data_IF_616668800448
#
_entry.id   IF_616668800448
#
_cell.length_a   1.000
_cell.length_b   1.000
_cell.length_c   1.000
_cell.angle_alpha   90.00
_cell.angle_beta   90.00
_cell.angle_gamma   90.00
#
_symmetry.space_group_name_H-M   'P 1'
#
loop_
_entity.id
_entity.type
_entity.pdbx_description
1 polymer ?
#
# COMPACT_ATOMS: atom_id res chain seq x y z
N UNK A 1 15.70 26.34 16.15
CA UNK A 1 14.39 26.10 15.58
C UNK A 1 14.92 26.24 13.72
N UNK A 2 14.95 25.70 13.28
CA UNK A 2 14.81 25.66 11.95
C UNK A 2 13.55 25.77 11.18
N UNK A 3 13.17 26.74 10.65
CA UNK A 3 11.81 26.76 9.72
C UNK A 3 12.30 25.69 8.79
N UNK A 4 11.83 24.65 8.41
CA UNK A 4 11.98 23.77 7.36
C UNK A 4 10.02 23.90 6.86
N UNK A 5 9.75 25.32 5.66
CA UNK A 5 8.81 24.84 5.13
C UNK A 5 9.04 23.43 4.74
N UNK A 6 8.46 22.32 4.97
CA UNK A 6 8.43 21.32 4.40
C UNK A 6 6.75 21.63 3.03
N UNK A 7 7.61 21.71 2.07
CA UNK A 7 6.31 21.51 1.05
C UNK A 7 6.30 20.26 1.43
N UNK A 8 5.18 20.10 2.03
CA UNK A 8 4.62 18.97 2.34
C UNK A 8 3.98 18.85 0.95
N UNK A 9 4.38 17.88 -0.08
CA UNK A 9 3.93 17.32 -0.82
C UNK A 9 3.04 15.90 -0.81
N UNK A 10 1.73 16.57 -0.37
CA UNK A 10 0.80 16.12 -0.40
C UNK A 10 0.86 15.01 -2.21
N UNK A 11 0.64 14.05 -2.04
CA UNK A 11 0.88 13.35 -3.24
C UNK A 11 0.46 13.58 -4.72
N UNK A 12 1.55 14.59 -5.39
CA UNK A 12 1.22 15.44 -6.56
C UNK A 12 1.59 14.69 -7.47
N UNK A 13 1.51 13.49 -7.79
CA UNK A 13 1.80 12.56 -8.91
C UNK A 13 0.46 13.10 -9.57
N UNK A 14 0.51 13.14 -10.80
CA UNK A 14 -0.28 13.58 -12.26
C UNK A 14 -0.63 12.41 -12.80
N UNK A 15 1.04 11.33 -12.19
CA UNK A 15 0.69 10.04 -13.51
C UNK A 15 -0.33 9.04 -12.63
N UNK A 16 -0.77 8.53 -13.69
CA UNK A 16 -2.12 7.30 -13.66
C UNK A 16 -0.82 6.25 -13.42
N UNK A 17 -1.47 5.36 -12.65
CA UNK A 17 -1.41 3.54 -12.45
C UNK A 17 -1.31 2.58 -13.77
N UNK A 18 -0.06 2.59 -14.01
CA UNK A 18 0.77 1.83 -15.47
C UNK A 18 -0.16 0.93 -15.39
N UNK A 19 -0.01 0.78 -16.55
CA UNK A 19 -1.14 -0.64 -17.51
C UNK A 19 -0.73 -1.81 -17.14
N UNK A 20 -1.56 -3.01 -16.62
CA UNK A 20 -1.28 -4.90 -16.62
C UNK A 20 -0.73 -4.94 -18.33
N UNK A 21 0.27 -5.00 -19.08
CA UNK A 21 0.32 -5.35 -20.26
C UNK A 21 1.95 -6.51 -20.53
N UNK A 22 1.81 -6.97 -21.75
CA UNK A 22 3.26 -7.86 -21.59
C UNK A 22 4.51 -7.16 -22.40
N UNK A 23 5.44 -7.35 -22.67
CA UNK A 23 6.63 -6.42 -23.17
C UNK A 23 6.14 -6.68 -24.72
N UNK A 24 5.71 -7.79 -25.05
CA UNK A 24 5.43 -7.52 -26.65
C UNK A 24 4.84 -6.15 -27.54
N UNK A 25 3.61 -6.05 -26.42
CA UNK A 25 2.43 -5.47 -26.85
C UNK A 25 3.05 -3.76 -26.61
N UNK A 26 4.04 -3.41 -26.43
CA UNK A 26 4.89 -2.36 -25.76
C UNK A 26 6.18 -2.23 -27.22
N UNK A 27 5.87 -3.03 -28.21
CA UNK A 27 7.10 -2.94 -29.49
C UNK A 27 6.54 -1.69 -30.13
N UNK A 28 7.61 -1.45 -30.70
CA UNK A 28 7.10 -0.44 -31.90
C UNK A 28 7.11 -1.02 -33.26
N UNK A 29 5.56 -0.44 -33.49
CA UNK A 29 4.95 -1.46 -34.59
C UNK A 29 3.36 -2.51 -34.44
N UNK A 30 3.25 -2.36 -32.77
CA UNK A 30 1.84 -2.48 -32.43
C UNK A 30 0.63 -1.06 -33.29
N UNK A 31 -0.52 -1.73 -33.77
CA UNK A 31 -0.85 -0.35 -34.46
C UNK A 31 -2.17 -0.16 -33.33
N UNK A 32 -2.47 -1.17 -32.28
CA UNK A 32 -3.30 -0.54 -31.39
C UNK A 32 -2.78 -0.62 -30.11
N UNK A 33 -3.48 0.36 -29.30
CA UNK A 33 -3.19 0.98 -27.66
C UNK A 33 -3.39 -0.22 -26.59
N UNK A 34 -2.63 -0.72 -25.86
CA UNK A 34 -2.59 -2.11 -25.55
C UNK A 34 -3.81 -2.06 -24.41
N UNK A 35 -5.02 -2.91 -23.79
CA UNK A 35 -5.94 -3.54 -22.79
C UNK A 35 -4.73 -4.06 -21.97
N UNK A 36 -5.16 -3.43 -20.42
CA UNK A 36 -4.65 -4.03 -19.55
C UNK A 36 -5.33 -5.53 -19.63
N UNK A 37 -4.36 -5.98 -19.08
CA UNK A 37 -4.38 -8.05 -18.86
C UNK A 37 -5.21 -7.88 -17.57
N UNK A 38 -5.95 -8.88 -17.00
CA UNK A 38 -6.43 -9.47 -16.20
C UNK A 38 -5.21 -10.48 -15.54
N UNK A 39 -4.66 -10.95 -15.94
CA UNK A 39 -3.42 -12.20 -15.74
C UNK A 39 -2.64 -11.39 -15.75
N UNK A 40 -1.28 -12.11 -14.32
CA UNK A 40 -0.35 -11.32 -14.27
C UNK A 40 0.67 -11.31 -15.56
N UNK A 41 1.45 -9.99 -16.11
CA UNK A 41 2.53 -9.91 -17.42
C UNK A 41 3.51 -9.47 -16.19
N UNK A 42 4.50 -9.11 -17.68
CA UNK A 42 5.84 -8.75 -17.39
C UNK A 42 5.89 -7.46 -15.78
N UNK A 43 4.98 -6.41 -16.44
CA UNK A 43 4.78 -5.18 -15.79
C UNK A 43 4.18 -5.39 -14.44
N UNK A 44 3.30 -6.51 -13.80
CA UNK A 44 2.80 -6.73 -12.66
C UNK A 44 3.30 -6.11 -11.26
N UNK A 45 4.39 -6.78 -11.39
CA UNK A 45 5.65 -5.69 -9.84
C UNK A 45 5.27 -4.26 -9.92
N UNK A 46 5.15 -3.48 -10.86
CA UNK A 46 5.19 -2.23 -10.77
C UNK A 46 4.27 -1.37 -10.73
N UNK A 47 2.75 -2.46 -11.56
CA UNK A 47 1.64 -2.46 -11.42
C UNK A 47 0.76 -2.06 -10.09
N UNK A 48 1.40 -3.28 -9.23
CA UNK A 48 0.93 -3.93 -7.87
C UNK A 48 1.04 -2.50 -7.09
N UNK A 49 2.76 -2.17 -7.53
CA UNK A 49 3.48 -1.52 -6.34
C UNK A 49 2.51 0.47 -6.51
N UNK A 50 2.32 0.50 -7.75
CA UNK A 50 1.99 1.44 -8.11
C UNK A 50 0.45 2.19 -7.47
N UNK A 51 -0.31 0.41 -7.53
CA UNK A 51 -1.86 0.72 -7.07
C UNK A 51 -2.02 0.94 -5.76
N UNK A 52 -0.66 0.20 -4.99
CA UNK A 52 -1.01 0.16 -3.84
C UNK A 52 -0.37 1.39 -3.39
N UNK A 53 0.93 2.41 -3.65
CA UNK A 53 0.95 3.82 -3.94
C UNK A 53 -0.14 4.38 -3.85
N UNK A 54 -1.19 4.59 -4.90
CA UNK A 54 -1.96 5.32 -4.88
C UNK A 54 -3.28 5.09 -3.72
N UNK A 55 -3.37 4.08 -3.18
CA UNK A 55 -4.80 3.50 -2.59
C UNK A 55 -4.27 3.98 -1.50
N UNK A 56 -3.23 4.13 -0.74
CA UNK A 56 -2.57 4.17 0.69
C UNK A 56 -2.23 5.91 0.67
N UNK A 57 -1.75 5.77 -0.92
CA UNK A 57 -1.71 7.61 -0.49
C UNK A 57 -2.96 8.49 -0.63
N UNK A 58 -3.87 8.23 -1.42
CA UNK A 58 -5.61 8.68 -0.92
C UNK A 58 -6.15 8.36 0.47
N UNK A 59 -5.89 7.26 1.73
CA UNK A 59 -6.32 7.09 2.90
C UNK A 59 -6.18 8.30 3.94
N UNK A 60 -7.11 7.79 4.38
CA UNK A 60 -7.38 8.91 5.62
C UNK A 60 -6.06 9.07 6.60
N UNK A 61 -5.92 7.97 7.00
CA UNK A 61 -4.55 7.94 7.45
C UNK A 61 -3.00 8.01 7.08
N UNK A 62 -3.27 8.16 5.89
CA UNK A 62 -1.77 8.52 5.34
C UNK A 62 -1.78 10.15 4.94
N UNK A 63 -2.72 10.44 4.54
CA UNK A 63 -2.90 12.15 5.02
C UNK A 63 -2.60 12.64 6.30
N UNK A 64 -3.39 12.44 7.18
CA UNK A 64 -3.28 12.64 8.25
C UNK A 64 -1.54 12.76 8.76
N UNK A 65 -1.33 11.48 8.51
CA UNK A 65 0.28 11.04 8.90
C UNK A 65 0.70 12.06 8.26
N UNK A 66 0.94 12.29 7.23
CA UNK A 66 1.74 13.19 5.76
C UNK A 66 1.90 14.93 6.51
N UNK A 67 0.62 14.94 6.50
CA UNK A 67 0.33 16.02 6.95
C UNK A 67 -1.28 16.82 7.55
N UNK A 68 -0.64 16.98 8.94
CA UNK A 68 -1.79 17.14 9.48
C UNK A 68 -2.95 18.12 9.42
N UNK A 69 -2.23 19.03 8.97
CA UNK A 69 -2.68 20.20 8.16
C UNK A 69 -4.02 20.03 7.32
N UNK A 70 -4.06 19.22 6.42
CA UNK A 70 -4.22 17.98 5.72
C UNK A 70 -5.99 18.07 6.19
N UNK A 71 -5.76 17.26 7.44
CA UNK A 71 -7.42 16.79 8.04
C UNK A 71 -8.28 17.70 8.16
N UNK A 72 -8.06 19.23 8.41
CA UNK A 72 -9.14 19.50 8.49
C UNK A 72 -9.90 20.52 7.42
N UNK A 73 -9.21 19.92 5.87
CA UNK A 73 -10.39 19.71 4.81
C UNK A 73 -10.60 18.88 4.53
N UNK A 74 -10.00 17.52 5.09
CA UNK A 74 -10.61 16.02 4.51
C UNK A 74 -12.32 15.81 5.48
N UNK A 75 -12.04 16.66 7.00
CA UNK A 75 -13.03 16.33 7.60
C UNK A 75 -14.33 17.24 7.01
N UNK A 76 -14.23 18.52 6.66
CA UNK A 76 -15.39 19.51 6.08
C UNK A 76 -16.24 18.79 4.92
N UNK A 77 -15.82 17.68 4.04
CA UNK A 77 -16.61 16.83 3.44
C UNK A 77 -17.60 15.98 3.99
N UNK A 78 -17.47 15.16 5.15
CA UNK A 78 -17.85 13.65 4.61
C UNK A 78 -18.07 13.75 6.59
N UNK A 79 -18.35 14.42 7.42
CA UNK A 79 -18.50 14.49 8.84
C UNK A 79 -19.92 13.80 9.30
N UNK A 80 -20.80 13.12 8.44
CA UNK A 80 -21.70 11.95 8.67
C UNK A 80 -21.50 10.22 8.67
N UNK A 81 -20.43 9.66 8.03
CA UNK A 81 -20.12 8.53 8.59
C UNK A 81 -18.73 8.03 8.75
N UNK A 82 -18.33 9.08 9.31
CA UNK A 82 -16.25 8.30 9.56
C UNK A 82 -16.19 7.37 11.08
N UNK A 83 -16.97 7.38 11.18
CA UNK A 83 -16.87 6.44 13.08
C UNK A 83 -16.40 4.80 12.47
N UNK A 84 -17.02 4.30 11.64
CA UNK A 84 -17.23 3.10 11.01
C UNK A 84 -16.06 2.81 10.37
N UNK A 85 -15.84 3.71 8.67
CA UNK A 85 -14.97 3.16 7.79
C UNK A 85 -13.10 3.44 8.07
N UNK A 86 -13.23 3.93 8.64
CA UNK A 86 -12.05 4.11 9.23
C UNK A 86 -11.16 3.36 9.46
N UNK A 87 -11.58 2.31 10.30
CA UNK A 87 -11.32 0.94 11.15
C UNK A 87 -11.38 -0.13 10.30
N UNK A 88 -11.92 -0.08 8.87
CA UNK A 88 -11.53 -1.04 8.11
C UNK A 88 -10.90 -0.56 6.84
N UNK A 89 -10.02 0.46 6.37
CA UNK A 89 -9.45 1.37 5.25
C UNK A 89 -8.46 0.29 4.98
N UNK A 90 -7.67 0.24 5.67
CA UNK A 90 -6.46 -1.02 5.36
C UNK A 90 -6.53 -2.20 5.13
N UNK A 91 -8.03 -2.75 5.55
CA UNK A 91 -8.13 -3.89 5.40
C UNK A 91 -9.02 -4.55 3.91
N UNK A 92 -9.65 -2.99 3.60
CA UNK A 92 -10.28 -3.34 2.39
C UNK A 92 -9.23 -2.54 1.05
N UNK A 93 -8.01 -2.28 1.59
CA UNK A 93 -6.95 -2.34 0.54
C UNK A 93 -6.17 -3.47 -0.09
N UNK A 94 -6.04 -3.93 1.17
CA UNK A 94 -5.25 -5.35 1.57
C UNK A 94 -6.40 -6.26 0.46
N UNK A 95 -7.57 -6.70 0.96
CA UNK A 95 -8.58 -7.05 -0.29
C UNK A 95 -8.15 -6.84 -1.21
N UNK A 96 -8.81 -5.48 -1.82
CA UNK A 96 -8.77 -5.18 -3.18
C UNK A 96 -7.60 -5.56 -4.39
N UNK A 97 -6.22 -5.50 -3.57
CA UNK A 97 -5.26 -5.98 -3.69
C UNK A 97 -4.59 -7.42 -3.91
N UNK A 98 -5.07 -7.96 -2.88
CA UNK A 98 -5.44 -9.76 -2.55
C UNK A 98 -6.05 -10.22 -3.82
N UNK A 99 -7.24 -10.06 -3.82
CA UNK A 99 -8.20 -10.07 -5.25
C UNK A 99 -8.07 -9.76 -6.12
N UNK A 100 -7.21 -8.64 -6.69
CA UNK A 100 -7.33 -8.63 -7.92
C UNK A 100 -5.96 -8.87 -8.67
N UNK A 101 -4.93 -8.99 -7.75
CA UNK A 101 -3.79 -9.33 -8.37
C UNK A 101 -3.13 -10.12 -7.54
N UNK A 102 -2.71 -10.62 -6.07
CA UNK A 102 -2.29 -12.02 -5.78
C UNK A 102 -2.84 -12.99 -6.03
N UNK A 103 -4.27 -13.04 -5.57
CA UNK A 103 -5.21 -14.15 -6.55
C UNK A 103 -4.71 -14.78 -7.45
N UNK A 104 -4.23 -14.54 -8.77
CA UNK A 104 -3.56 -14.76 -10.00
C UNK A 104 -2.07 -15.02 -10.23
N UNK A 105 -1.67 -14.54 -8.75
CA UNK A 105 0.24 -15.28 -8.70
C UNK A 105 0.17 -16.58 -8.58
N UNK A 106 1.22 -16.86 -9.77
CA UNK A 106 1.92 -18.22 -9.08
C UNK A 106 3.37 -17.86 -8.02
N UNK A 107 2.81 -18.75 -6.98
CA UNK A 107 4.43 -18.47 -6.20
C UNK A 107 5.65 -19.41 -6.83
N UNK A 108 5.56 -19.91 -7.39
CA UNK A 108 6.58 -20.49 -8.30
C UNK A 108 7.49 -19.95 -9.35
N UNK A 109 6.35 -18.30 -10.19
CA UNK A 109 7.31 -17.79 -10.48
C UNK A 109 8.48 -17.06 -9.63
N UNK A 110 9.28 -16.30 -10.21
CA UNK A 110 9.94 -15.73 -10.01
C UNK A 110 9.59 -14.07 -9.28
N UNK A 111 9.03 -13.35 -10.58
CA UNK A 111 8.63 -12.08 -10.47
C UNK A 111 7.28 -12.20 -10.18
N UNK A 112 6.19 -13.33 -9.72
CA UNK A 112 5.34 -13.25 -8.81
C UNK A 112 5.43 -13.00 -8.09
N UNK A 113 6.22 -13.91 -7.35
CA UNK A 113 6.90 -14.29 -5.59
C UNK A 113 7.20 -13.04 -5.33
N UNK A 114 8.31 -12.42 -5.78
CA UNK A 114 8.54 -10.67 -5.41
C UNK A 114 7.63 -10.27 -5.57
N UNK A 115 6.68 -9.87 -6.15
CA UNK A 115 5.29 -9.25 -6.19
C UNK A 115 4.86 -10.06 -4.76
N UNK A 116 4.62 -11.09 -4.38
CA UNK A 116 3.55 -11.12 -3.64
C UNK A 116 4.18 -10.71 -2.17
N UNK A 117 5.41 -11.30 -2.05
CA UNK A 117 6.24 -10.83 -0.82
C UNK A 117 6.05 -9.27 -0.81
N UNK A 118 6.87 -8.35 -1.59
CA UNK A 118 6.67 -6.98 -1.66
C UNK A 118 5.61 -6.11 -1.78
N UNK A 119 4.58 -6.66 -2.06
CA UNK A 119 3.18 -6.30 -1.51
C UNK A 119 2.24 -6.72 -0.24
N UNK A 120 3.00 -7.63 0.54
CA UNK A 120 2.50 -7.96 1.38
C UNK A 120 3.19 -7.23 2.42
N UNK A 121 4.45 -6.83 2.61
CA UNK A 121 5.69 -6.25 3.41
C UNK A 121 4.61 -4.85 3.42
N UNK A 122 4.58 -4.19 2.07
CA UNK A 122 4.24 -3.13 2.06
C UNK A 122 2.79 -2.95 2.53
N UNK A 123 1.84 -3.75 2.51
CA UNK A 123 0.67 -3.63 3.53
C UNK A 123 0.71 -3.79 5.35
N UNK A 124 1.97 -4.53 5.55
CA UNK A 124 2.10 -5.08 7.08
C UNK A 124 2.92 -3.92 7.49
N UNK A 125 3.87 -2.67 6.60
CA UNK A 125 4.49 -1.73 7.40
C UNK A 125 3.39 -0.42 7.64
N UNK A 126 2.12 -0.80 6.79
CA UNK A 126 1.00 0.77 6.81
C UNK A 126 0.12 0.58 7.71
N UNK A 127 -0.28 -1.25 8.16
CA UNK A 127 -1.06 -0.96 9.29
C UNK A 127 -0.01 -0.74 10.37
N UNK A 128 1.22 -1.05 10.68
CA UNK A 128 2.22 -0.64 12.08
C UNK A 128 2.34 0.93 11.61
N UNK A 129 2.20 1.57 10.83
CA UNK A 129 2.03 3.13 10.49
C UNK A 129 0.34 3.74 10.99
N UNK A 130 -0.34 3.24 10.60
CA UNK A 130 -1.99 3.54 10.77
C UNK A 130 -2.21 3.19 12.22
N UNK A 131 -1.42 1.86 12.70
CA UNK A 131 -1.78 1.84 14.88
C UNK A 131 -0.62 2.65 15.43
N UNK A 132 0.53 3.31 14.62
CA UNK A 132 1.17 4.36 15.65
C UNK A 132 0.74 5.89 15.19
N UNK A 133 -0.25 5.92 14.31
CA UNK A 133 -1.12 7.10 13.95
C UNK A 133 -2.05 7.35 14.94
N UNK A 134 -2.90 6.24 15.04
CA UNK A 134 -3.76 6.32 16.24
C UNK A 134 -3.64 6.37 17.34
N UNK A 135 -2.37 5.96 17.88
CA UNK A 135 -2.21 5.70 19.38
C UNK A 135 -0.68 6.65 19.93
N UNK A 136 0.21 7.27 18.88
CA UNK A 136 0.69 8.31 19.45
C UNK A 136 0.26 9.45 20.13
N UNK A 137 -0.73 10.00 19.74
CA UNK A 137 -1.12 11.11 20.15
C UNK A 137 -2.50 11.12 21.19
N UNK A 138 -2.04 9.94 21.54
CA UNK A 138 -3.62 10.15 22.65
C UNK A 138 -2.81 9.97 24.14
N UNK A 139 -2.96 10.42 24.85
CA UNK A 139 -2.95 10.76 26.14
C UNK A 139 -3.51 9.17 26.91
N UNK A 140 -4.02 7.93 26.57
CA UNK A 140 -4.67 7.02 26.74
C UNK A 140 -3.58 6.13 28.02
N UNK A 141 -4.41 5.48 28.86
CA UNK A 141 -3.61 4.55 29.75
C UNK A 141 -2.89 3.36 28.88
N UNK A 142 -1.70 3.00 29.20
CA UNK A 142 -0.69 1.93 28.74
C UNK A 142 -1.93 1.23 27.53
N UNK A 143 -1.13 1.01 26.45
CA UNK A 143 -1.81 0.07 25.27
C UNK A 143 -2.45 -1.44 25.88
N UNK A 144 -3.14 -1.51 25.26
CA UNK A 144 -4.13 -3.10 25.85
C UNK A 144 -2.73 -4.18 25.02
N UNK A 145 -3.48 -5.26 25.71
CA UNK A 145 -2.28 -6.49 25.14
C UNK A 145 -2.70 -6.87 23.90
N UNK A 146 -4.03 -6.73 23.71
CA UNK A 146 -4.44 -7.05 22.18
C UNK A 146 -3.98 -6.29 21.37
N UNK A 147 -3.88 -4.53 21.75
CA UNK A 147 -3.50 -3.46 20.53
C UNK A 147 -1.68 -4.25 20.42
N UNK A 148 -0.78 -4.23 21.97
CA UNK A 148 0.51 -4.53 21.28
C UNK A 148 0.77 -5.89 20.79
N UNK A 149 0.11 -6.69 20.94
CA UNK A 149 0.17 -8.06 20.27
C UNK A 149 -0.15 -8.15 18.57
N UNK A 150 -1.37 -6.99 18.24
CA UNK A 150 -1.56 -7.09 16.90
C UNK A 150 -0.20 -5.62 16.20
N UNK A 151 0.01 -4.81 16.97
CA UNK A 151 1.55 -4.01 16.22
C UNK A 151 2.72 -4.82 15.91
N UNK A 152 2.86 -5.96 16.71
CA UNK A 152 3.86 -7.33 17.19
C UNK A 152 3.93 -7.95 15.59
N UNK A 153 2.86 -8.25 15.72
CA UNK A 153 1.70 -9.33 14.43
C UNK A 153 2.63 -8.87 12.90
N UNK A 154 2.37 -7.33 12.93
CA UNK A 154 2.77 -6.15 12.07
C UNK A 154 3.91 -6.28 11.69
N UNK A 155 4.75 -6.07 12.57
CA UNK A 155 6.14 -5.97 12.69
C UNK A 155 6.63 -7.61 11.91
N UNK A 156 6.14 -8.40 12.56
CA UNK A 156 6.78 -9.70 12.65
C UNK A 156 6.81 -9.84 10.99
N UNK A 157 5.40 -9.64 10.66
CA UNK A 157 4.80 -9.72 9.21
C UNK A 157 5.35 -9.07 8.46
N UNK A 158 6.36 -8.14 8.59
CA UNK A 158 7.36 -6.73 7.93
C UNK A 158 8.62 -7.22 7.78
N UNK A 159 9.16 -8.29 8.76
CA UNK A 159 10.06 -8.88 8.32
C UNK A 159 10.32 -10.34 8.08
N UNK A 160 9.02 -11.02 8.13
CA UNK A 160 8.96 -12.27 7.46
C UNK A 160 8.28 -12.15 5.71
N UNK A 161 8.40 -11.03 5.40
CA UNK A 161 7.98 -10.23 4.07
C UNK A 161 9.53 -9.82 3.58
N UNK A 162 10.02 -9.13 4.12
CA UNK A 162 11.34 -8.96 4.04
C UNK A 162 12.47 -9.45 3.39
N UNK A 163 12.01 -10.77 4.32
CA UNK A 163 13.47 -11.76 4.59
C UNK A 163 13.03 -13.58 3.28
N UNK A 164 11.26 -13.28 2.79
CA UNK A 164 11.60 -14.11 2.22
C UNK A 164 12.19 -14.12 0.55
N UNK A 165 11.83 -12.93 0.11
CA UNK A 165 12.79 -13.04 -0.94
C UNK A 165 14.25 -12.72 -1.23
N UNK A 166 14.87 -12.80 0.27
CA UNK A 166 16.16 -12.49 0.62
C UNK A 166 16.79 -14.26 0.51
N UNK A 167 15.97 -15.29 0.46
CA UNK A 167 16.25 -16.59 1.14
C UNK A 167 15.93 -17.35 0.21
N UNK A 168 15.21 -17.12 -0.46
CA UNK A 168 13.97 -18.18 -1.80
C UNK A 168 15.49 -18.09 -3.10
N UNK A 169 15.63 -18.85 -3.57
CA UNK A 169 16.42 -19.46 -4.50
C UNK A 169 15.71 -18.91 -5.86
N UNK A 170 14.34 -18.27 -6.29
CA UNK A 170 13.47 -17.90 -7.04
C UNK A 170 14.03 -16.26 -7.56
N UNK A 171 14.97 -15.65 -6.11
CA UNK A 171 14.75 -14.29 -6.10
C UNK A 171 16.39 -14.03 -5.73
N UNK A 172 17.31 -15.13 -5.59
CA UNK A 172 18.89 -14.84 -5.17
C UNK A 172 19.83 -15.62 -6.17
#
# INVERSE_FOLDING_TARGET
MSDYKTTTLTSTWDCRTPLNVNDFELRTGTMSYPRSSEKPTEALFVVVRSELAELIGHSAFHINFVNPLLNAVAKTKDSRNMSIADKDEMAMIQKTIEERYLAFCDPDDPLHYMTIWTTRGFLARNRLLEHYARYSTSSAPQQTDSQRNATLSYALDMLECDRRPRVSPLTS
#
